data_IF_595178559135
#
_entry.id   IF_595178559135
#
_cell.length_a   1.000
_cell.length_b   1.000
_cell.length_c   1.000
_cell.angle_alpha   90.00
_cell.angle_beta   90.00
_cell.angle_gamma   90.00
#
_symmetry.space_group_name_H-M   'P 1'
#
loop_
_entity.id
_entity.type
_entity.pdbx_description
1 polymer ?
#
# COMPACT_ATOMS: atom_id res chain seq x y z
N UNK A 1 32.60 4.23 15.80
CA UNK A 1 30.99 4.79 14.86
C UNK A 1 31.02 4.19 13.33
N UNK A 2 30.33 3.66 12.86
CA UNK A 2 30.55 3.68 11.39
C UNK A 2 30.50 5.15 10.46
N UNK A 3 31.49 5.35 9.36
CA UNK A 3 31.31 6.35 8.71
C UNK A 3 30.42 6.07 7.77
N UNK A 4 29.49 7.75 7.84
CA UNK A 4 28.09 7.41 6.85
C UNK A 4 28.72 7.91 5.43
N UNK A 5 28.51 6.80 4.83
CA UNK A 5 28.73 7.00 2.99
C UNK A 5 27.42 7.51 2.15
N UNK A 6 27.54 8.12 0.67
CA UNK A 6 26.66 8.25 -0.45
C UNK A 6 26.12 6.43 -0.51
N UNK A 7 24.51 6.60 -0.47
CA UNK A 7 23.84 5.49 -1.04
C UNK A 7 23.67 5.72 -2.33
N UNK A 8 23.45 5.00 -3.29
CA UNK A 8 23.71 4.82 -4.64
C UNK A 8 22.45 4.23 -4.95
N UNK A 9 22.07 2.85 -4.49
CA UNK A 9 21.17 1.75 -4.53
C UNK A 9 20.29 1.96 -3.48
N UNK A 10 18.69 1.50 -4.13
CA UNK A 10 17.81 1.45 -2.78
C UNK A 10 17.33 2.51 -1.79
N UNK A 11 16.56 2.23 -0.65
CA UNK A 11 16.17 3.19 0.02
C UNK A 11 17.34 3.55 1.37
N UNK A 12 17.70 4.71 1.23
CA UNK A 12 18.50 4.94 2.68
C UNK A 12 17.39 4.46 3.82
N UNK A 13 19.15 4.61 4.57
CA UNK A 13 19.05 4.37 5.75
C UNK A 13 19.22 5.23 6.86
N UNK A 14 19.01 5.54 7.78
CA UNK A 14 19.26 6.70 8.86
C UNK A 14 20.03 5.81 9.77
N UNK A 15 21.57 6.95 9.77
CA UNK A 15 22.26 6.62 10.53
C UNK A 15 23.44 6.12 9.64
N UNK A 16 23.37 5.48 8.81
CA UNK A 16 24.60 4.69 7.50
C UNK A 16 24.31 5.51 6.53
N UNK A 17 23.84 6.41 6.02
CA UNK A 17 24.03 7.01 5.04
C UNK A 17 23.69 9.09 5.08
N UNK A 18 24.78 9.31 3.99
CA UNK A 18 24.30 11.61 4.61
C UNK A 18 22.44 10.89 3.68
N UNK A 19 21.14 11.50 4.66
CA UNK A 19 20.10 11.76 3.90
C UNK A 19 19.98 13.04 4.77
N UNK A 20 18.54 13.59 3.74
CA UNK A 20 18.09 14.52 4.17
C UNK A 20 16.89 13.97 4.99
N UNK A 21 16.17 15.05 5.78
CA UNK A 21 15.17 14.39 6.83
C UNK A 21 14.02 13.95 5.52
N UNK A 22 14.11 12.41 5.33
CA UNK A 22 12.73 12.35 4.51
C UNK A 22 10.99 12.31 4.67
N UNK A 23 11.13 13.21 6.33
CA UNK A 23 9.80 13.78 6.38
C UNK A 23 9.53 15.02 6.08
N UNK A 24 10.50 15.66 5.63
CA UNK A 24 10.53 17.26 5.13
C UNK A 24 10.30 16.99 3.39
N UNK A 25 9.76 15.75 2.72
CA UNK A 25 9.59 15.75 0.82
C UNK A 25 7.71 15.76 1.88
N UNK A 26 7.43 15.63 2.39
CA UNK A 26 6.27 15.10 2.23
C UNK A 26 5.39 16.42 3.29
N UNK A 27 4.15 16.90 3.34
CA UNK A 27 2.86 17.56 3.82
C UNK A 27 2.71 16.53 5.00
N UNK A 28 3.65 16.55 6.23
CA UNK A 28 2.79 15.63 7.04
C UNK A 28 1.58 15.98 7.73
N UNK A 29 1.21 17.04 7.72
CA UNK A 29 -0.02 17.69 8.41
C UNK A 29 -1.14 17.20 7.70
N UNK A 30 -0.94 16.99 6.31
CA UNK A 30 -2.02 16.96 5.06
C UNK A 30 -1.82 15.71 5.51
N UNK A 31 -0.76 14.68 5.13
CA UNK A 31 -1.23 13.31 4.80
C UNK A 31 -1.63 12.74 6.37
N UNK A 32 -1.29 13.21 8.41
CA UNK A 32 -2.33 12.82 9.55
C UNK A 32 -3.31 13.58 8.82
N UNK A 33 -4.09 14.59 8.66
CA UNK A 33 -5.68 14.66 8.46
C UNK A 33 -6.25 14.07 7.40
N UNK A 34 -5.50 13.24 6.71
CA UNK A 34 -6.04 12.70 5.34
C UNK A 34 -6.52 11.32 6.48
N UNK A 35 -5.71 10.79 6.59
CA UNK A 35 -5.10 9.15 7.53
C UNK A 35 -6.59 9.83 8.70
N UNK A 36 -6.58 11.03 9.52
CA UNK A 36 -7.39 10.85 10.66
C UNK A 36 -8.93 11.27 10.11
N UNK A 37 -9.01 11.84 8.62
CA UNK A 37 -10.55 11.76 7.68
C UNK A 37 -10.70 10.38 7.29
N UNK A 38 -9.68 8.96 7.73
CA UNK A 38 -9.94 8.08 7.18
C UNK A 38 -10.05 7.67 5.87
N UNK A 39 -9.28 8.91 4.90
CA UNK A 39 -9.47 8.87 3.32
C UNK A 39 -8.53 7.91 3.26
N UNK A 40 -8.67 7.54 1.85
CA UNK A 40 -8.01 6.60 0.79
C UNK A 40 -7.12 7.56 -0.05
N UNK A 41 -6.17 7.65 -0.56
CA UNK A 41 -5.13 8.65 -0.89
C UNK A 41 -4.20 8.37 -2.21
N UNK A 42 -3.70 8.50 -2.57
CA UNK A 42 -2.91 8.26 -3.73
C UNK A 42 -1.47 9.70 -3.35
N UNK A 43 -0.16 8.71 -3.26
CA UNK A 43 1.29 9.44 -3.61
C UNK A 43 2.16 8.98 -4.35
N UNK A 44 2.40 10.47 -5.38
CA UNK A 44 3.16 10.34 -6.52
C UNK A 44 4.21 10.78 -6.30
N UNK A 45 5.27 10.47 -7.43
CA UNK A 45 6.74 10.62 -7.18
C UNK A 45 7.42 10.07 -8.47
N UNK A 46 8.24 10.50 -9.11
CA UNK A 46 9.13 10.51 -10.37
C UNK A 46 9.81 9.27 -9.55
N UNK A 47 10.16 8.33 -10.76
CA UNK A 47 11.57 7.14 -10.15
C UNK A 47 12.53 7.82 -9.95
N UNK A 48 13.51 7.30 -9.02
CA UNK A 48 14.66 7.70 -8.18
C UNK A 48 14.32 9.26 -7.46
N UNK A 49 13.14 9.59 -7.12
CA UNK A 49 12.78 10.87 -6.20
C UNK A 49 12.94 10.60 -4.73
N UNK A 50 13.19 9.08 -4.57
CA UNK A 50 13.60 8.58 -2.77
C UNK A 50 11.75 8.56 -2.09
N UNK A 51 11.38 8.28 -3.31
CA UNK A 51 9.79 7.96 -2.50
C UNK A 51 9.86 7.48 -1.68
N UNK A 52 10.43 5.70 -1.92
CA UNK A 52 10.43 4.68 -0.80
C UNK A 52 10.81 4.91 0.32
N UNK A 53 11.73 6.19 0.14
CA UNK A 53 12.57 6.58 1.73
C UNK A 53 11.46 6.87 2.09
N UNK A 54 10.99 8.14 1.88
CA UNK A 54 9.59 9.09 2.82
C UNK A 54 8.51 8.15 3.38
N UNK A 55 8.41 6.91 2.65
CA UNK A 55 7.15 6.26 2.89
C UNK A 55 7.73 5.51 4.10
N UNK A 56 8.42 5.02 4.33
CA UNK A 56 9.00 4.10 5.17
C UNK A 56 9.17 5.08 5.86
N UNK A 57 9.54 6.08 6.28
CA UNK A 57 9.67 7.36 7.01
C UNK A 57 8.84 7.76 7.84
N UNK A 58 7.62 7.58 7.50
CA UNK A 58 6.07 7.84 7.30
C UNK A 58 5.54 7.09 8.07
N UNK A 59 5.59 5.61 7.56
CA UNK A 59 5.34 4.14 8.31
C UNK A 59 5.92 4.27 9.74
N UNK A 60 7.35 4.57 9.96
CA UNK A 60 7.81 4.77 11.43
C UNK A 60 7.17 5.60 11.80
N UNK A 61 7.47 6.83 11.57
CA UNK A 61 6.67 7.78 12.28
C UNK A 61 5.16 7.73 13.02
N UNK A 62 4.11 7.31 12.19
CA UNK A 62 3.03 6.65 12.03
C UNK A 62 3.35 5.66 13.10
N UNK A 63 3.68 4.75 13.30
CA UNK A 63 4.04 3.22 14.54
C UNK A 63 4.55 4.26 15.66
N UNK A 64 5.66 5.19 15.82
CA UNK A 64 6.10 6.01 17.00
C UNK A 64 5.08 6.10 17.53
N UNK A 65 3.94 7.00 17.45
CA UNK A 65 2.58 7.81 17.85
C UNK A 65 1.53 6.47 18.57
N UNK A 66 1.71 5.14 18.38
CA UNK A 66 0.90 4.16 18.54
C UNK A 66 -0.15 4.17 18.63
N UNK A 67 -1.09 5.00 17.53
CA UNK A 67 -2.44 5.35 17.26
C UNK A 67 -2.45 4.06 16.37
N UNK A 68 -1.77 3.68 15.25
CA UNK A 68 -1.95 2.92 14.22
C UNK A 68 -0.98 2.42 13.77
N UNK A 69 -1.57 0.88 13.40
CA UNK A 69 -0.68 -0.22 12.63
C UNK A 69 -0.51 0.85 11.21
N UNK A 70 0.72 0.93 10.99
CA UNK A 70 0.95 1.55 9.73
C UNK A 70 2.19 0.50 8.89
N UNK A 71 1.56 -0.19 7.94
CA UNK A 71 1.77 -0.92 7.22
C UNK A 71 2.64 -0.74 5.63
N UNK A 72 3.48 -0.99 5.15
CA UNK A 72 4.26 -0.76 3.81
C UNK A 72 4.45 -1.90 3.64
N UNK A 73 3.53 -1.82 2.54
CA UNK A 73 3.50 -3.11 1.36
C UNK A 73 4.12 -2.79 -0.40
N UNK A 74 4.69 -3.53 -0.71
CA UNK A 74 5.80 -3.28 -2.06
C UNK A 74 5.20 -4.39 -2.95
N UNK A 75 4.30 -4.20 -4.15
CA UNK A 75 3.72 -4.63 -4.81
C UNK A 75 4.25 -5.62 -6.00
N UNK A 76 5.50 -4.90 -6.47
CA UNK A 76 6.30 -4.85 -8.30
C UNK A 76 6.62 -6.24 -7.90
N UNK A 77 6.55 -7.21 -6.87
CA UNK A 77 6.87 -8.69 -7.52
C UNK A 77 5.32 -9.27 -7.94
N UNK A 78 4.50 -8.36 -8.27
CA UNK A 78 3.18 -8.87 -9.25
C UNK A 78 3.63 -8.73 -10.10
N UNK A 79 4.49 -8.03 -10.84
CA UNK A 79 5.06 -7.53 -12.05
C UNK A 79 4.95 -8.81 -12.91
N UNK A 80 5.50 -10.03 -12.21
CA UNK A 80 6.16 -11.50 -12.62
C UNK A 80 4.80 -12.08 -13.39
N UNK A 81 3.54 -11.73 -12.50
CA UNK A 81 2.33 -12.59 -13.11
C UNK A 81 1.60 -11.98 -13.91
N UNK A 82 2.06 -10.20 -14.59
CA UNK A 82 1.11 -9.48 -15.10
C UNK A 82 -0.52 -9.91 -15.00
N UNK A 83 -0.96 -10.18 -16.52
CA UNK A 83 -2.67 -10.46 -15.98
C UNK A 83 -3.11 -11.42 -15.25
N UNK A 84 -2.70 -11.90 -14.30
CA UNK A 84 -2.91 -13.70 -13.86
C UNK A 84 -3.32 -12.52 -12.22
N UNK A 85 -4.46 -12.40 -12.14
CA UNK A 85 -5.38 -11.98 -11.32
C UNK A 85 -4.99 -12.91 -10.11
N UNK A 86 -5.35 -14.02 -10.24
CA UNK A 86 -5.19 -15.44 -9.11
C UNK A 86 -3.55 -14.98 -8.25
N UNK A 87 -2.60 -15.01 -9.30
CA UNK A 87 -1.47 -15.21 -8.36
C UNK A 87 -0.64 -13.28 -8.12
N UNK A 88 -1.45 -12.62 -8.91
CA UNK A 88 -1.31 -11.42 -8.54
C UNK A 88 -1.67 -11.23 -7.20
N UNK A 89 -3.19 -11.19 -6.83
CA UNK A 89 -3.85 -11.55 -5.33
C UNK A 89 -3.22 -12.42 -4.54
N UNK A 90 -2.92 -13.08 -4.62
CA UNK A 90 -2.17 -13.80 -3.35
C UNK A 90 -0.44 -13.55 -3.23
N UNK A 91 -0.11 -13.16 -4.53
CA UNK A 91 1.21 -12.24 -4.08
C UNK A 91 0.90 -11.00 -3.56
N UNK A 92 -0.06 -10.00 -3.44
CA UNK A 92 -0.41 -8.85 -3.02
C UNK A 92 -0.83 -9.28 -1.49
N UNK A 93 -1.28 -10.27 -1.01
CA UNK A 93 -1.55 -10.55 0.01
C UNK A 93 -0.90 -11.28 0.68
N UNK A 94 0.07 -11.81 0.52
CA UNK A 94 1.36 -12.38 0.75
C UNK A 94 2.46 -11.80 0.88
N UNK A 95 2.34 -10.36 0.86
CA UNK A 95 3.24 -9.61 1.00
C UNK A 95 2.50 -8.78 2.15
N UNK A 96 1.72 -8.33 2.12
CA UNK A 96 0.86 -7.96 3.52
C UNK A 96 1.03 -8.39 4.23
N UNK A 97 0.59 -9.30 4.40
CA UNK A 97 0.68 -10.71 5.64
C UNK A 97 2.00 -10.57 6.12
N UNK A 98 3.64 -10.96 5.56
CA UNK A 98 4.62 -10.34 5.90
C UNK A 98 5.03 -9.54 6.70
N UNK A 99 4.75 -8.10 6.31
CA UNK A 99 4.62 -6.74 6.42
C UNK A 99 4.08 -6.74 7.80
N UNK A 100 2.80 -7.08 7.98
CA UNK A 100 2.01 -6.90 8.94
C UNK A 100 2.27 -7.55 9.99
N UNK A 101 3.59 -8.85 9.82
CA UNK A 101 3.61 -10.14 10.83
C UNK A 101 4.89 -9.17 11.65
N UNK A 102 5.77 -8.67 10.91
CA UNK A 102 6.89 -7.63 11.07
C UNK A 102 6.56 -6.42 12.29
N UNK A 103 5.70 -5.65 11.77
CA UNK A 103 4.66 -4.89 12.35
C UNK A 103 4.37 -5.28 13.69
N UNK A 104 3.63 -6.45 13.73
CA UNK A 104 3.05 -6.70 15.33
C UNK A 104 4.00 -7.78 15.92
N UNK A 105 5.28 -8.11 15.39
CA UNK A 105 5.53 -9.49 15.84
C UNK A 105 5.41 -10.58 16.18
N UNK A 106 3.66 -11.19 15.37
CA UNK A 106 2.89 -11.89 15.78
C UNK A 106 3.13 -12.52 14.29
N UNK A 107 2.59 -13.99 14.49
CA UNK A 107 2.51 -14.45 13.63
C UNK A 107 0.58 -15.17 12.60
N UNK A 108 0.02 -14.17 13.87
CA UNK A 108 -1.52 -14.29 12.93
C UNK A 108 -1.79 -13.65 11.79
N UNK A 109 -0.62 -12.66 11.10
CA UNK A 109 -1.16 -12.21 10.12
C UNK A 109 -1.16 -13.35 9.14
N UNK A 110 -0.01 -14.08 8.93
CA UNK A 110 0.50 -15.09 8.35
C UNK A 110 -0.92 -16.28 8.44
N UNK A 111 -1.04 -17.03 9.67
CA UNK A 111 -2.25 -17.99 9.86
C UNK A 111 -3.73 -17.40 9.12
N UNK A 112 -3.64 -16.17 9.20
CA UNK A 112 -4.77 -15.93 8.40
C UNK A 112 -4.64 -15.94 6.95
N UNK A 113 -3.55 -15.69 6.49
CA UNK A 113 -3.21 -15.16 5.05
C UNK A 113 -3.34 -16.97 4.66
N UNK A 114 -3.31 -18.07 5.34
CA UNK A 114 -3.16 -19.52 4.85
C UNK A 114 -4.90 -20.05 5.05
N UNK A 115 -5.71 -19.31 6.31
CA UNK A 115 -6.97 -19.75 6.11
C UNK A 115 -7.87 -18.90 4.83
N UNK A 116 -7.33 -17.80 4.94
CA UNK A 116 -8.15 -17.04 3.43
C UNK A 116 -7.69 -17.81 2.28
N UNK A 117 -6.52 -18.14 1.99
CA UNK A 117 -6.40 -18.74 0.86
C UNK A 117 -6.96 -19.96 0.09
N UNK A 118 -7.71 -20.41 1.73
CA UNK A 118 -8.38 -21.74 1.56
C UNK A 118 -9.83 -21.72 1.13
N UNK A 119 -10.28 -20.39 1.58
CA UNK A 119 -12.06 -20.32 1.69
C UNK A 119 -12.24 -19.23 0.88
N UNK A 120 -11.17 -18.40 -0.03
CA UNK A 120 -11.51 -16.85 -0.49
C UNK A 120 -11.51 -17.16 -2.08
N UNK A 121 -11.86 -17.10 -2.96
CA UNK A 121 -11.62 -17.12 -4.78
C UNK A 121 -10.61 -15.90 -4.90
N UNK A 122 -10.20 -15.90 -6.29
CA UNK A 122 -9.15 -14.67 -6.30
C UNK A 122 -9.62 -12.91 -6.40
N UNK A 123 -11.09 -13.41 -6.45
CA UNK A 123 -11.93 -12.07 -6.92
C UNK A 123 -12.28 -11.06 -5.15
N UNK A 124 -12.02 -12.33 -4.75
CA UNK A 124 -12.31 -11.48 -3.15
C UNK A 124 -11.33 -11.58 -1.85
N UNK A 125 -10.17 -12.68 -2.25
CA UNK A 125 -9.24 -12.72 -1.39
C UNK A 125 -8.38 -11.65 -0.47
N UNK A 126 -8.40 -10.87 -1.23
CA UNK A 126 -7.98 -9.34 -0.92
C UNK A 126 -8.32 -9.06 0.15
N UNK A 127 -9.63 -8.56 -0.09
CA UNK A 127 -10.89 -7.82 0.57
C UNK A 127 -10.87 -8.60 1.93
N UNK A 128 -11.11 -10.00 1.82
CA UNK A 128 -11.61 -10.75 2.36
C UNK A 128 -10.38 -11.28 3.69
N UNK A 129 -9.01 -11.26 3.72
CA UNK A 129 -7.93 -11.41 4.38
C UNK A 129 -7.79 -9.59 4.86
N UNK A 130 -7.99 -8.59 4.04
CA UNK A 130 -7.73 -7.40 4.75
C UNK A 130 -9.05 -7.19 6.41
N UNK A 131 -10.41 -7.48 5.75
CA UNK A 131 -11.32 -7.31 6.62
C UNK A 131 -11.09 -8.56 7.82
N UNK A 132 -10.64 -9.66 7.47
CA UNK A 132 -10.28 -10.29 8.72
C UNK A 132 -9.70 -10.16 9.61
N UNK A 133 -8.26 -9.38 8.89
CA UNK A 133 -6.93 -9.00 9.68
C UNK A 133 -7.23 -8.04 10.40
N UNK A 134 -8.27 -6.86 10.18
CA UNK A 134 -8.35 -5.56 10.98
C UNK A 134 -9.40 -5.86 11.66
N UNK A 135 -10.42 -6.79 12.19
CA UNK A 135 -11.15 -7.20 13.17
C UNK A 135 -10.33 -7.77 13.96
N UNK A 136 -8.98 -8.39 13.72
CA UNK A 136 -8.23 -9.31 15.01
C UNK A 136 -7.37 -8.12 15.52
N UNK A 137 -7.15 -6.49 15.16
CA UNK A 137 -6.33 -5.40 15.48
C UNK A 137 -6.95 -4.95 16.65
N UNK A 138 -5.86 -4.17 17.45
CA UNK A 138 -6.27 -3.50 18.97
C UNK A 138 -6.72 -2.41 18.12
N UNK A 139 -6.00 -1.87 17.12
CA UNK A 139 -6.14 -0.53 16.55
C UNK A 139 -5.58 -0.69 15.19
N UNK A 140 -6.41 0.50 14.79
CA UNK A 140 -7.02 0.86 13.16
C UNK A 140 -5.69 0.98 12.43
N UNK A 141 -5.84 -0.32 11.13
CA UNK A 141 -4.89 -0.09 9.74
C UNK A 141 -4.16 0.96 9.15
N UNK A 142 -3.37 1.50 8.96
CA UNK A 142 -2.95 2.07 7.86
C UNK A 142 -2.06 1.29 6.84
N UNK A 143 -2.17 1.19 5.38
CA UNK A 143 -1.99 0.39 4.52
C UNK A 143 -1.48 1.61 3.32
N UNK A 144 0.02 1.28 3.48
CA UNK A 144 0.69 1.72 2.28
C UNK A 144 1.31 0.33 1.07
N UNK A 145 0.59 0.89 -0.15
CA UNK A 145 0.71 0.10 -1.35
C UNK A 145 1.78 0.59 -2.43
N UNK A 146 3.22 0.32 -2.05
CA UNK A 146 3.78 1.26 -2.95
C UNK A 146 4.07 0.07 -4.51
N UNK A 147 4.54 0.82 -5.27
CA UNK A 147 4.49 0.16 -6.76
C UNK A 147 3.53 -0.28 -7.39
N UNK A 148 2.20 0.52 -7.34
CA UNK A 148 1.31 -0.39 -7.71
C UNK A 148 1.09 -0.08 -9.28
N UNK A 149 1.84 0.89 -10.03
CA UNK A 149 2.00 0.67 -11.29
C UNK A 149 2.80 -0.49 -11.74
N UNK A 150 3.17 -1.61 -11.41
CA UNK A 150 3.76 -2.53 -11.56
C UNK A 150 2.70 -3.18 -11.71
N UNK A 151 1.44 -3.35 -11.56
CA UNK A 151 0.51 -4.19 -11.96
C UNK A 151 -0.34 -3.54 -12.91
N UNK A 152 -0.75 -4.61 -13.66
CA UNK A 152 -1.21 -4.36 -15.16
C UNK A 152 -2.57 -5.08 -15.39
N UNK A 153 -3.89 -4.47 -16.46
CA UNK A 153 -4.67 -5.11 -16.88
C UNK A 153 -6.26 -4.82 -15.69
N UNK A 154 -6.54 -6.73 -15.65
CA UNK A 154 -6.97 -7.41 -14.80
C UNK A 154 -6.69 -7.21 -13.49
N UNK A 155 -5.60 -7.91 -13.52
CA UNK A 155 -5.24 -7.78 -12.10
C UNK A 155 -4.73 -6.90 -11.18
N UNK A 156 -4.76 -5.50 -11.76
CA UNK A 156 -4.61 -4.21 -11.13
C UNK A 156 -6.18 -3.53 -11.10
N UNK A 157 -7.62 -3.87 -12.13
CA UNK A 157 -8.35 -3.51 -11.89
C UNK A 157 -9.25 -4.26 -10.44
N UNK A 158 -9.10 -5.77 -10.27
CA UNK A 158 -9.09 -6.64 -9.30
C UNK A 158 -8.76 -6.23 -7.96
N UNK A 159 -7.63 -5.64 -7.35
CA UNK A 159 -6.45 -5.14 -6.58
C UNK A 159 -7.62 -4.14 -6.18
N UNK A 160 -7.77 -2.64 -6.91
CA UNK A 160 -8.25 -1.76 -6.80
C UNK A 160 -10.25 -1.83 -6.51
N UNK A 161 -10.52 -2.54 -7.26
CA UNK A 161 -11.42 -3.17 -6.72
C UNK A 161 -12.02 -3.48 -5.64
N UNK A 162 -11.04 -4.98 -4.98
CA UNK A 162 -10.78 -5.83 -3.62
C UNK A 162 -10.98 -4.40 -2.54
N UNK A 163 -9.84 -3.74 -2.91
CA UNK A 163 -9.98 -2.12 -1.70
C UNK A 163 -11.47 -1.55 -1.59
N UNK A 164 -11.59 -1.09 -2.44
CA UNK A 164 -12.89 -0.35 -2.75
C UNK A 164 -13.84 -0.93 -1.86
N UNK A 165 -14.24 -2.35 -2.26
CA UNK A 165 -15.40 -3.20 -1.92
C UNK A 165 -15.47 -3.38 -0.13
N UNK A 166 -13.83 -2.76 0.59
CA UNK A 166 -14.32 -2.84 2.14
C UNK A 166 -14.18 -1.15 2.28
N UNK A 167 -14.72 -0.35 1.82
CA UNK A 167 -14.29 1.17 2.02
C UNK A 167 -15.84 1.30 3.21
N UNK A 168 -16.56 1.27 3.60
CA UNK A 168 -17.54 1.17 4.46
C UNK A 168 -17.49 0.61 5.11
N UNK A 169 -16.67 -0.77 5.36
CA UNK A 169 -16.77 -1.23 6.63
C UNK A 169 -15.05 -0.61 7.76
N UNK A 170 -14.60 0.57 7.18
CA UNK A 170 -13.36 1.15 8.09
C UNK A 170 -14.16 1.95 9.23
N UNK A 171 -13.24 2.11 10.16
CA UNK A 171 -12.07 2.01 10.12
C UNK A 171 -12.44 0.14 11.05
N UNK A 172 -13.52 -0.29 11.20
CA UNK A 172 -13.57 -1.27 12.16
C UNK A 172 -13.04 -2.77 11.69
N UNK A 173 -13.83 -2.94 10.26
CA UNK A 173 -13.43 -4.41 9.69
C UNK A 173 -12.25 -4.05 8.35
N UNK A 174 -11.76 -3.02 7.84
CA UNK A 174 -11.01 -2.64 6.87
C UNK A 174 -10.11 -1.27 7.24
N UNK A 175 -9.34 -1.46 6.38
CA UNK A 175 -7.65 -0.43 6.65
C UNK A 175 -8.20 1.12 6.67
N UNK A 176 -8.40 1.60 7.47
CA UNK A 176 -8.67 3.38 7.90
C UNK A 176 -8.23 3.88 7.01
N UNK A 177 -7.29 3.51 6.52
CA UNK A 177 -6.54 4.39 4.89
C UNK A 177 -5.90 3.46 4.26
N UNK A 178 -5.99 3.28 3.21
CA UNK A 178 -5.10 2.86 2.08
C UNK A 178 -4.25 4.19 0.91
N UNK A 179 -2.85 4.32 1.23
CA UNK A 179 -1.76 5.09 0.69
C UNK A 179 -1.62 4.33 -0.72
N UNK A 180 -1.59 4.11 -1.82
CA UNK A 180 -1.51 4.03 -3.33
C UNK A 180 -0.51 4.93 -3.77
N UNK A 181 0.74 4.23 -3.84
CA UNK A 181 2.10 5.04 -4.28
C UNK A 181 2.56 4.50 -5.62
N UNK A 182 2.63 5.19 -6.52
CA UNK A 182 3.02 4.76 -7.72
C UNK A 182 4.24 6.14 -8.26
N UNK A 183 4.23 6.16 -9.64
CA UNK A 183 5.35 7.06 -10.35
C UNK A 183 4.32 8.23 -11.06
N UNK A 184 2.78 7.67 -11.19
CA UNK A 184 1.41 8.17 -11.74
C UNK A 184 0.49 8.33 -10.79
N UNK A 185 -0.17 9.17 -11.03
CA UNK A 185 -1.80 9.11 -10.00
C UNK A 185 -2.36 8.05 -10.86
N UNK A 186 -3.01 6.68 -10.23
CA UNK A 186 -3.37 6.10 -10.67
C UNK A 186 -5.20 6.06 -11.23
N UNK A 187 -5.26 7.03 -10.93
CA UNK A 187 -6.72 7.56 -11.71
C UNK A 187 -6.41 7.94 -13.62
N UNK A 188 -5.08 8.38 -13.88
CA UNK A 188 -4.93 8.45 -14.67
C UNK A 188 -4.24 7.02 -15.45
N UNK A 189 -4.27 6.09 -15.37
CA UNK A 189 -4.05 4.70 -15.57
C UNK A 189 -5.28 4.66 -16.82
N UNK A 190 -4.69 4.45 -17.94
CA UNK A 190 -5.72 3.68 -18.83
C UNK A 190 -5.22 1.81 -18.64
N UNK A 191 -6.25 1.62 -18.40
CA UNK A 191 -5.66 -0.04 -18.14
C UNK A 191 -6.68 -1.23 -19.05
N UNK A 192 -5.78 -1.22 -19.80
CA UNK A 192 -6.40 -2.32 -20.67
C UNK A 192 -7.05 -3.76 -20.32
N UNK A 193 -7.95 -3.95 -20.44
CA UNK A 193 -8.48 -5.57 -19.65
C UNK A 193 -8.60 -6.50 -20.76
N UNK A 194 -8.79 -7.57 -20.38
CA UNK A 194 -8.88 -8.77 -21.61
C UNK A 194 -10.08 -9.14 -22.24
N UNK A 195 -11.10 -8.46 -21.96
CA UNK A 195 -12.19 -8.87 -23.07
C UNK A 195 -12.00 -6.99 -23.97
N UNK A 196 -11.05 -6.61 -24.13
CA UNK A 196 -10.66 -5.31 -24.76
C UNK A 196 -11.39 -4.07 -24.56
N UNK A 197 -11.49 -3.94 -23.44
CA UNK A 197 -12.58 -2.54 -22.80
C UNK A 197 -11.00 -1.41 -21.99
N UNK A 198 -10.99 -0.53 -22.22
CA UNK A 198 -10.65 0.26 -21.80
C UNK A 198 -11.13 0.62 -20.36
N UNK A 199 -10.34 0.57 -19.33
CA UNK A 199 -11.01 0.80 -17.90
C UNK A 199 -9.60 1.88 -17.74
N UNK A 200 -10.42 3.41 -16.98
CA UNK A 200 -9.34 4.29 -16.12
C UNK A 200 -9.45 3.77 -14.61
N UNK A 201 -8.40 4.26 -14.15
CA UNK A 201 -7.73 4.31 -12.98
C UNK A 201 -8.96 4.56 -11.85
N UNK A 202 -9.23 5.77 -12.40
CA UNK A 202 -10.53 6.48 -11.63
C UNK A 202 -11.47 5.66 -11.35
N UNK A 203 -11.87 4.66 -12.91
CA UNK A 203 -13.13 3.88 -12.66
C UNK A 203 -13.28 2.79 -11.79
N UNK A 204 -12.16 2.03 -11.80
CA UNK A 204 -11.79 1.12 -10.93
C UNK A 204 -11.76 1.46 -9.49
N UNK A 205 -11.26 2.56 -9.14
CA UNK A 205 -10.67 2.88 -7.75
C UNK A 205 -11.60 4.45 -7.37
N UNK A 206 -12.85 4.19 -7.92
CA UNK A 206 -13.90 5.46 -7.74
C UNK A 206 -14.09 5.26 -6.06
N UNK A 207 -13.01 5.77 -5.62
CA UNK A 207 -13.39 6.58 -4.41
C UNK A 207 -12.44 8.02 -4.04
N UNK A 208 -13.30 8.98 -3.86
CA UNK A 208 -12.37 10.68 -4.01
C UNK A 208 -10.93 10.56 -3.01
N UNK A 209 -10.41 10.07 -3.73
CA UNK A 209 -8.87 9.48 -3.38
C UNK A 209 -8.36 11.31 -3.50
N UNK A 210 -7.65 12.00 -2.84
CA UNK A 210 -6.53 13.03 -2.97
C UNK A 210 -5.13 12.60 -3.43
N UNK A 211 -4.67 13.27 -4.63
CA UNK A 211 -3.88 12.77 -4.84
C UNK A 211 -2.67 13.91 -4.43
N UNK A 212 -1.25 13.19 -3.76
CA UNK A 212 -0.28 14.00 -3.24
C UNK A 212 1.02 13.59 -4.18
N UNK A 213 1.43 15.03 -4.85
CA UNK A 213 2.60 14.71 -5.51
C UNK A 213 3.47 15.39 -4.09
N UNK A 214 4.76 14.21 -4.07
CA UNK A 214 6.05 14.95 -3.33
C UNK A 214 6.55 15.67 -4.07
N UNK A 215 7.47 16.47 -3.04
CA UNK A 215 8.03 17.61 -3.43
C UNK A 215 9.44 17.15 -3.49
N UNK A 216 10.37 18.02 -4.20
CA UNK A 216 11.68 17.56 -4.48
C UNK A 216 12.45 18.25 -3.35
#
# INVERSE_FOLDING_TARGET
>A
MMEKYFNTEGANKVGESYILDPLKRIDIDEIESLIARKRYFIMHAPRQSGKTTSLLALRDHLNAKGEVYAVYANVESGQAWRNDVKMVVAATVNEIAKRTRMVLKDDMPLNLKEEISTKSDSGTQLNDYLSALCQQLDRPLVLFIDEIDALIGDSLVSVLRQLRAGYDMRPEAFPMSVILCGVRDVRDYRIHVSNGDIITGGSAFNIKAESLRMGN
#
